data_IF_343697334203
#
_entry.id   IF_343697334203
#
_cell.length_a   1.000
_cell.length_b   1.000
_cell.length_c   1.000
_cell.angle_alpha   90.00
_cell.angle_beta   90.00
_cell.angle_gamma   90.00
#
_symmetry.space_group_name_H-M   'P 1'
#
loop_
_entity.id
_entity.type
_entity.pdbx_description
1 polymer ?
#
# COMPACT_ATOMS: atom_id res chain seq x y z
N UNK A 1 13.17 53.31 -25.14
CA UNK A 1 13.15 53.50 -23.33
C UNK A 1 11.98 52.57 -22.79
N UNK A 2 10.83 51.79 -23.68
CA UNK A 2 10.48 50.60 -23.24
C UNK A 2 10.57 49.46 -23.42
N UNK A 3 11.56 49.02 -24.16
CA UNK A 3 11.81 47.74 -24.82
C UNK A 3 12.93 47.57 -23.65
N UNK A 4 13.78 48.57 -23.15
CA UNK A 4 15.04 47.45 -22.43
C UNK A 4 14.05 47.58 -20.74
N UNK A 5 13.15 47.64 -20.58
CA UNK A 5 12.70 47.43 -19.16
C UNK A 5 12.03 46.14 -19.42
N UNK A 6 11.26 45.51 -20.59
CA UNK A 6 10.49 44.76 -20.92
C UNK A 6 11.56 43.24 -21.22
N UNK A 7 12.86 43.71 -21.86
CA UNK A 7 13.88 42.98 -21.61
C UNK A 7 14.28 42.57 -20.13
N UNK A 8 14.79 43.32 -19.13
CA UNK A 8 14.94 43.20 -17.66
C UNK A 8 13.59 42.11 -16.89
N UNK A 9 12.62 42.34 -17.11
CA UNK A 9 11.27 41.71 -16.60
C UNK A 9 11.84 40.15 -17.09
N UNK A 10 11.46 40.35 -18.35
CA UNK A 10 12.01 38.49 -18.53
C UNK A 10 13.51 38.31 -18.04
N UNK A 11 14.69 38.60 -17.54
CA UNK A 11 15.73 38.47 -17.15
C UNK A 11 15.22 37.56 -15.87
N UNK A 12 14.53 38.51 -14.72
CA UNK A 12 14.45 38.39 -13.87
C UNK A 12 13.34 37.23 -13.56
N UNK A 13 12.88 36.85 -14.66
CA UNK A 13 11.45 35.95 -14.36
C UNK A 13 12.52 34.79 -14.85
N UNK A 14 13.23 34.70 -15.84
CA UNK A 14 14.13 33.69 -16.14
C UNK A 14 15.01 33.37 -14.95
N UNK A 15 16.19 34.07 -14.11
CA UNK A 15 16.38 33.60 -13.09
C UNK A 15 15.97 33.37 -12.05
N UNK A 16 14.86 33.16 -11.99
CA UNK A 16 13.57 32.76 -11.05
C UNK A 16 13.15 31.54 -11.39
N UNK A 17 13.33 31.18 -12.29
CA UNK A 17 12.87 29.62 -13.05
C UNK A 17 13.74 28.72 -12.64
N UNK A 18 15.26 29.35 -13.16
CA UNK A 18 16.55 28.50 -12.88
C UNK A 18 16.96 28.45 -11.45
N UNK A 19 16.58 29.34 -10.55
CA UNK A 19 16.72 29.25 -9.00
C UNK A 19 15.92 28.27 -8.49
N UNK A 20 14.79 27.60 -8.98
CA UNK A 20 14.51 26.34 -7.93
C UNK A 20 15.03 25.32 -8.83
N UNK A 21 15.59 25.15 -9.48
CA UNK A 21 15.87 23.77 -10.67
C UNK A 21 17.00 22.85 -10.14
N UNK A 22 16.95 23.14 -8.43
CA UNK A 22 18.57 22.30 -7.62
C UNK A 22 18.09 21.69 -6.74
N UNK A 23 16.53 21.31 -6.92
CA UNK A 23 16.64 19.89 -5.37
C UNK A 23 17.14 18.48 -6.68
N UNK A 24 18.79 18.93 -6.00
CA UNK A 24 19.12 17.87 -6.45
C UNK A 24 18.76 16.36 -5.34
N UNK A 25 18.36 15.50 -6.55
CA UNK A 25 17.62 14.24 -6.01
C UNK A 25 19.08 13.45 -6.30
N UNK A 26 19.33 14.03 -4.52
CA UNK A 26 20.75 12.66 -3.95
C UNK A 26 19.67 11.73 -3.68
N UNK A 27 19.58 10.46 -4.58
CA UNK A 27 19.30 9.13 -3.81
C UNK A 27 19.70 9.20 -3.05
N UNK A 28 19.18 9.07 -1.40
CA UNK A 28 19.29 8.71 -0.47
C UNK A 28 19.14 6.84 -0.62
N UNK A 29 21.04 6.82 -0.43
CA UNK A 29 21.13 5.05 -0.96
C UNK A 29 20.01 4.21 0.20
N UNK A 30 19.15 3.60 0.13
CA UNK A 30 17.79 2.76 0.29
C UNK A 30 18.76 1.93 1.51
N UNK A 31 18.31 2.15 2.88
CA UNK A 31 18.86 1.19 3.30
C UNK A 31 18.12 0.09 3.77
N UNK A 32 16.85 0.09 3.08
CA UNK A 32 15.96 -1.20 3.22
C UNK A 32 16.66 -2.48 2.01
N UNK A 33 16.89 -3.19 3.01
CA UNK A 33 17.24 -4.25 2.10
C UNK A 33 16.36 -5.46 2.81
N UNK A 34 15.34 -6.17 2.07
CA UNK A 34 14.28 -7.03 2.73
C UNK A 34 14.93 -8.62 3.33
N UNK A 35 16.05 -8.43 2.79
CA UNK A 35 17.35 -10.08 3.26
C UNK A 35 17.30 -9.86 4.66
N UNK A 36 17.84 -8.23 5.18
CA UNK A 36 18.46 -7.71 6.95
C UNK A 36 17.20 -7.79 7.41
N UNK A 37 16.28 -7.11 7.04
CA UNK A 37 14.96 -6.85 8.05
C UNK A 37 14.09 -7.98 8.10
N UNK A 38 13.90 -7.72 9.51
CA UNK A 38 12.70 -9.34 10.13
C UNK A 38 11.65 -8.31 10.11
N UNK A 39 10.97 -8.71 9.52
CA UNK A 39 9.44 -7.57 9.16
C UNK A 39 8.41 -8.03 10.26
N UNK A 40 8.63 -9.40 10.39
CA UNK A 40 7.38 -9.82 11.38
C UNK A 40 7.60 -8.99 12.86
N UNK A 41 9.10 -9.97 13.31
CA UNK A 41 9.58 -8.65 14.46
C UNK A 41 9.31 -7.38 14.79
N UNK A 42 9.79 -6.27 13.61
CA UNK A 42 9.48 -5.15 13.25
C UNK A 42 7.62 -4.45 13.93
N UNK A 43 7.15 -5.39 12.96
CA UNK A 43 5.24 -5.92 13.33
C UNK A 43 5.37 -5.40 14.70
N UNK A 44 5.17 -6.93 15.66
CA UNK A 44 5.37 -7.15 16.74
C UNK A 44 5.85 -6.42 17.90
N UNK A 45 6.72 -5.53 17.38
CA UNK A 45 7.18 -4.27 18.27
C UNK A 45 5.86 -3.12 18.00
N UNK A 46 5.48 -3.11 16.90
CA UNK A 46 4.62 -1.86 16.80
C UNK A 46 3.41 -2.08 18.02
N UNK A 47 3.12 -3.28 17.57
CA UNK A 47 1.99 -3.74 18.46
C UNK A 47 2.20 -3.30 20.05
N UNK A 48 3.07 -2.85 20.64
CA UNK A 48 3.48 -2.42 21.89
C UNK A 48 3.97 -1.12 22.23
N UNK A 49 3.97 -0.41 21.10
CA UNK A 49 4.46 1.05 20.95
C UNK A 49 3.67 2.14 21.26
N UNK A 50 3.40 2.79 22.00
CA UNK A 50 2.28 4.43 22.05
C UNK A 50 2.64 5.13 20.47
N UNK A 51 3.63 5.18 20.06
CA UNK A 51 4.69 5.63 18.87
C UNK A 51 5.83 5.04 18.25
N UNK A 52 5.46 4.55 17.07
CA UNK A 52 6.44 3.72 16.40
C UNK A 52 7.51 4.67 16.32
N UNK A 53 8.81 4.06 16.65
CA UNK A 53 9.54 4.95 16.77
C UNK A 53 10.31 4.17 15.42
N UNK A 54 10.09 3.36 14.65
CA UNK A 54 10.46 2.76 13.37
C UNK A 54 10.60 3.78 12.35
N UNK A 55 12.17 3.59 11.66
CA UNK A 55 12.58 4.05 10.46
C UNK A 55 11.57 3.71 9.64
N UNK A 56 11.07 2.62 9.61
CA UNK A 56 10.28 1.88 8.53
C UNK A 56 8.29 2.17 8.99
N UNK A 57 7.97 1.89 7.84
CA UNK A 57 6.02 2.53 8.04
C UNK A 57 5.97 1.08 7.01
N UNK A 58 4.49 0.16 7.44
CA UNK A 58 3.94 -0.57 7.04
C UNK A 58 2.24 -0.19 6.40
N UNK A 59 2.34 -0.47 4.99
CA UNK A 59 1.14 0.07 4.28
C UNK A 59 0.78 -1.38 3.30
N UNK A 60 -1.07 -0.62 3.14
CA UNK A 60 -1.77 -1.60 2.78
C UNK A 60 -2.10 -0.96 1.06
N UNK A 61 -1.66 -0.89 -0.20
CA UNK A 61 -2.41 -0.79 -1.04
C UNK A 61 -3.41 -1.36 -2.13
N UNK A 62 -4.71 -1.17 -2.31
CA UNK A 62 -5.52 -1.96 -2.95
C UNK A 62 -5.81 -1.18 -4.39
N UNK A 63 -5.98 -2.05 -5.52
CA UNK A 63 -6.65 -2.05 -6.44
C UNK A 63 -7.35 -2.82 -6.93
N UNK A 64 -8.67 -2.25 -7.85
CA UNK A 64 -9.76 -2.92 -8.43
C UNK A 64 -9.22 -3.91 -9.21
N UNK A 65 -9.40 -4.58 -9.77
CA UNK A 65 -9.05 -5.65 -10.34
C UNK A 65 -10.37 -6.37 -11.55
N UNK A 66 -11.55 -6.65 -10.81
CA UNK A 66 -12.62 -6.92 -11.46
C UNK A 66 -14.16 -6.83 -10.41
N UNK A 67 -14.79 -5.96 -11.20
CA UNK A 67 -15.85 -5.56 -10.22
C UNK A 67 -17.34 -7.49 -11.05
N UNK A 68 -18.18 -7.35 -10.30
CA UNK A 68 -19.18 -8.08 -10.15
C UNK A 68 -20.62 -7.71 -9.35
N UNK A 69 -21.83 -8.51 -9.80
CA UNK A 69 -22.74 -8.00 -8.83
C UNK A 69 -22.69 -8.77 -7.68
N UNK A 70 -22.76 -7.80 -6.82
CA UNK A 70 -22.63 -8.00 -4.86
C UNK A 70 -21.32 -8.19 -4.62
N UNK A 71 -19.98 -8.37 -5.42
CA UNK A 71 -18.67 -8.57 -4.41
C UNK A 71 -17.90 -8.37 -6.04
N UNK A 72 -16.74 -7.52 -5.32
CA UNK A 72 -15.53 -6.68 -6.39
C UNK A 72 -14.17 -8.16 -5.46
N UNK A 73 -13.18 -7.96 -6.98
CA UNK A 73 -12.07 -8.62 -6.64
C UNK A 73 -11.22 -7.78 -6.97
N UNK A 74 -10.84 -7.54 -6.13
CA UNK A 74 -9.19 -6.43 -5.85
C UNK A 74 -7.97 -6.78 -5.39
N UNK A 75 -6.79 -6.36 -5.88
CA UNK A 75 -5.75 -6.54 -5.26
C UNK A 75 -4.89 -6.19 -4.22
N UNK A 76 -4.75 -6.85 -3.07
CA UNK A 76 -4.07 -5.70 -1.76
C UNK A 76 -2.62 -6.31 -2.03
N UNK A 77 -2.22 -4.72 -1.70
CA UNK A 77 -0.58 -5.51 -1.86
C UNK A 77 -0.01 -4.80 -0.60
N UNK A 78 0.60 -5.53 -0.03
CA UNK A 78 1.63 -5.12 1.45
C UNK A 78 2.82 -4.42 0.97
N UNK A 79 2.97 -2.95 1.83
CA UNK A 79 4.74 -2.20 1.31
C UNK A 79 5.00 -2.16 2.61
N UNK A 80 6.74 -1.91 2.73
CA UNK A 80 7.09 -1.22 3.72
C UNK A 80 8.02 -0.18 3.43
N UNK A 81 7.40 0.78 4.08
CA UNK A 81 8.14 2.28 3.67
C UNK A 81 9.24 2.45 4.20
N UNK A 82 10.47 2.83 3.82
CA UNK A 82 11.46 3.28 4.83
C UNK A 82 10.90 4.84 4.72
N UNK A 83 11.14 5.61 5.79
CA UNK A 83 10.48 6.63 6.56
C UNK A 83 11.89 8.20 6.12
N UNK A 84 12.76 7.61 5.43
CA UNK A 84 14.20 8.45 5.49
C UNK A 84 14.41 8.38 4.09
N UNK A 85 14.07 7.61 3.48
CA UNK A 85 14.40 7.95 2.31
C UNK A 85 12.77 7.97 1.26
N UNK A 86 12.29 7.64 1.83
CA UNK A 86 10.57 7.89 1.26
C UNK A 86 10.58 6.23 -0.16
N UNK A 87 11.63 5.77 -0.25
CA UNK A 87 11.12 4.36 -0.96
C UNK A 87 10.36 3.17 -0.34
N UNK A 88 9.72 2.59 -0.90
CA UNK A 88 8.70 1.05 -0.51
C UNK A 88 8.93 0.20 -1.11
N UNK A 89 9.19 -0.97 -0.11
CA UNK A 89 9.26 -2.24 -0.97
C UNK A 89 8.43 -3.23 -1.13
N UNK A 90 7.98 -3.67 -1.88
CA UNK A 90 6.72 -5.08 -1.99
C UNK A 90 7.29 -6.05 -0.80
N UNK A 91 6.66 -6.20 0.52
CA UNK A 91 6.08 -7.74 0.93
C UNK A 91 5.35 -9.29 0.49
N UNK A 92 4.44 -8.39 -0.12
CA UNK A 92 3.33 -9.60 -0.69
C UNK A 92 1.98 -8.81 -1.60
N UNK A 93 1.70 -9.61 -2.57
CA UNK A 93 0.17 -9.09 -2.79
C UNK A 93 -0.74 -10.12 -2.90
N UNK A 94 -1.83 -9.91 -3.02
CA UNK A 94 -3.00 -11.05 -3.13
C UNK A 94 -4.72 -10.22 -3.66
N UNK A 95 -4.98 -11.45 -4.35
CA UNK A 95 -5.94 -11.25 -5.04
C UNK A 95 -7.23 -11.68 -4.05
N UNK A 96 -7.93 -10.56 -3.27
CA UNK A 96 -9.06 -10.86 -2.54
C UNK A 96 -10.49 -10.40 -2.72
N UNK A 97 -11.29 -11.35 -2.86
CA UNK A 97 -13.26 -11.41 -2.75
C UNK A 97 -13.41 -10.29 -1.72
N UNK A 98 -14.25 -9.47 -2.45
CA UNK A 98 -14.98 -8.50 -1.33
C UNK A 98 -16.17 -8.77 -1.53
N UNK A 99 -16.97 -8.79 -0.38
CA UNK A 99 -18.68 -8.77 -0.89
C UNK A 99 -18.62 -7.22 -0.43
N UNK A 100 -20.04 -6.14 -1.22
CA UNK A 100 -20.59 -5.33 -1.57
C UNK A 100 -21.28 -5.34 -0.26
N UNK A 101 -21.69 -6.00 0.51
CA UNK A 101 -22.67 -6.07 1.32
C UNK A 101 -22.82 -7.11 1.75
N UNK A 102 -23.35 -7.43 3.42
CA UNK A 102 -23.45 -8.49 4.22
C UNK A 102 -24.36 -9.63 3.65
N UNK A 103 -24.81 -9.63 3.14
CA UNK A 103 -25.91 -10.78 2.14
C UNK A 103 -25.28 -11.46 1.01
N UNK A 104 -24.41 -11.04 0.91
CA UNK A 104 -24.09 -11.13 -0.62
C UNK A 104 -23.43 -12.45 -1.19
N UNK A 105 -23.34 -13.29 -1.56
CA UNK A 105 -23.01 -14.82 -1.87
C UNK A 105 -21.35 -14.38 -3.01
N UNK A 106 -20.58 -14.91 -1.94
CA UNK A 106 -19.21 -14.68 -2.60
C UNK A 106 -19.28 -16.19 -3.13
N UNK A 107 -19.41 -16.24 -4.73
CA UNK A 107 -19.57 -17.11 -5.55
C UNK A 107 -17.73 -17.29 -6.21
N UNK A 108 -16.96 -18.12 -5.89
CA UNK A 108 -16.17 -18.56 -6.23
C UNK A 108 -16.59 -19.74 -6.67
N UNK A 109 -16.11 -19.69 -8.74
CA UNK A 109 -16.13 -20.59 -9.58
C UNK A 109 -14.91 -22.01 -9.06
N UNK A 110 -15.02 -23.31 -8.86
CA UNK A 110 -14.90 -24.27 -7.87
C UNK A 110 -14.12 -24.95 -8.66
N UNK A 111 -13.22 -24.28 -9.68
CA UNK A 111 -12.60 -24.88 -10.90
C UNK A 111 -10.81 -24.62 -10.16
N UNK A 112 -10.67 -24.40 -9.34
CA UNK A 112 -9.07 -24.76 -8.11
C UNK A 112 -9.41 -25.43 -6.76
N UNK A 113 -9.29 -26.54 -7.42
CA UNK A 113 -9.45 -27.73 -6.10
C UNK A 113 -8.27 -27.77 -4.85
N UNK A 114 -7.47 -26.54 -4.73
CA UNK A 114 -6.20 -27.34 -4.35
C UNK A 114 -5.85 -25.76 -3.07
N UNK A 115 -6.36 -24.69 -3.09
CA UNK A 115 -5.99 -23.78 -2.80
C UNK A 115 -6.75 -23.61 -1.43
N UNK A 116 -5.75 -23.56 -0.19
CA UNK A 116 -6.63 -23.11 1.19
C UNK A 116 -6.61 -21.67 0.95
N UNK A 117 -8.54 -21.81 0.92
CA UNK A 117 -9.27 -20.25 0.97
C UNK A 117 -9.39 -19.72 2.35
N UNK A 118 -7.99 -18.63 2.76
CA UNK A 118 -8.04 -18.37 3.47
C UNK A 118 -9.23 -17.46 4.09
N UNK A 119 -10.19 -17.27 4.82
CA UNK A 119 -11.40 -16.49 5.44
C UNK A 119 -10.35 -15.86 6.59
N UNK A 120 -10.51 -13.96 6.16
CA UNK A 120 -10.05 -12.67 6.58
C UNK A 120 -10.82 -12.66 7.51
N UNK A 121 -10.41 -12.06 9.13
CA UNK A 121 -11.47 -12.11 10.11
C UNK A 121 -12.83 -11.55 9.87
N UNK A 122 -12.61 -9.91 9.03
CA UNK A 122 -13.82 -9.30 8.32
C UNK A 122 -14.56 -10.13 7.48
N UNK A 123 -14.23 -11.32 6.90
CA UNK A 123 -15.43 -12.38 5.82
C UNK A 123 -14.71 -12.14 4.78
N UNK A 124 -14.09 -11.00 4.52
CA UNK A 124 -13.39 -11.36 2.77
C UNK A 124 -12.62 -12.86 2.48
N UNK A 125 -12.08 -12.81 1.15
CA UNK A 125 -11.95 -14.60 0.41
C UNK A 125 -10.14 -13.86 -0.03
N UNK A 126 -9.70 -14.56 0.06
CA UNK A 126 -8.24 -14.83 -0.32
C UNK A 126 -8.58 -15.76 -1.91
N UNK A 127 -8.46 -15.55 -2.81
CA UNK A 127 -8.58 -15.95 -4.10
C UNK A 127 -7.60 -16.51 -4.83
N UNK A 128 -6.49 -16.60 -4.71
CA UNK A 128 -5.41 -16.94 -4.93
C UNK A 128 -4.13 -16.70 -3.71
N UNK A 129 -3.31 -17.28 -3.37
CA UNK A 129 -2.46 -17.11 -2.38
C UNK A 129 -0.68 -16.95 -3.39
N UNK A 130 -0.38 -15.65 -3.31
CA UNK A 130 0.84 -15.81 -4.42
C UNK A 130 2.43 -16.49 -3.62
N UNK A 131 2.58 -17.89 -3.55
CA UNK A 131 3.28 -18.76 -3.29
C UNK A 131 4.79 -18.18 -3.43
N UNK A 132 4.85 -17.19 -4.32
CA UNK A 132 6.29 -16.74 -4.44
C UNK A 132 6.44 -15.73 -3.54
N UNK A 133 5.94 -14.68 -2.54
CA UNK A 133 6.42 -13.41 -1.86
C UNK A 133 6.68 -14.40 -0.98
N UNK A 134 8.00 -13.34 -0.17
CA UNK A 134 8.35 -13.99 0.99
C UNK A 134 7.74 -13.79 2.25
N UNK A 135 6.57 -13.20 2.47
CA UNK A 135 5.69 -13.32 3.96
C UNK A 135 4.01 -14.03 3.00
N UNK A 136 3.78 -14.17 3.70
CA UNK A 136 2.42 -14.55 3.51
C UNK A 136 1.17 -13.44 4.00
N UNK A 137 0.46 -13.17 3.12
CA UNK A 137 -0.65 -11.91 3.34
C UNK A 137 -1.48 -11.94 4.48
N UNK A 138 -1.68 -13.93 4.93
CA UNK A 138 -2.61 -14.00 5.49
C UNK A 138 -1.99 -14.05 7.32
N UNK A 139 -0.72 -14.20 7.36
CA UNK A 139 0.08 -13.76 8.85
C UNK A 139 -0.02 -12.49 9.15
N UNK A 140 0.80 -11.71 7.90
CA UNK A 140 0.78 -9.89 7.94
C UNK A 140 -0.63 -9.12 8.68
N UNK A 141 -1.56 -9.92 8.09
CA UNK A 141 -2.92 -9.51 8.54
C UNK A 141 -3.03 -9.87 9.52
N UNK A 142 -2.50 -10.41 10.57
CA UNK A 142 -2.80 -10.54 11.68
C UNK A 142 -2.30 -9.59 12.78
N UNK A 143 -1.55 -8.50 12.36
CA UNK A 143 -1.34 -7.63 12.76
C UNK A 143 -2.02 -6.35 12.73
N UNK A 144 -2.64 -5.63 13.90
CA UNK A 144 -3.53 -4.69 13.74
C UNK A 144 -3.45 -3.37 12.74
N UNK A 145 -2.01 -3.04 12.43
CA UNK A 145 -1.96 -1.68 12.03
C UNK A 145 -1.96 -1.84 10.68
N UNK A 146 -1.50 -3.43 10.16
CA UNK A 146 -1.36 -3.56 8.37
C UNK A 146 -2.43 -3.87 8.74
N UNK A 147 -3.61 -4.26 9.13
CA UNK A 147 -5.55 -4.87 9.08
C UNK A 147 -5.98 -3.63 8.79
N UNK A 148 -5.66 -2.48 9.74
CA UNK A 148 -6.28 -1.32 9.82
C UNK A 148 -5.99 -0.29 8.35
N UNK A 149 -4.83 -0.83 8.09
CA UNK A 149 -4.28 -0.36 6.87
C UNK A 149 -5.45 -0.97 5.58
N UNK A 150 -5.51 -1.95 5.62
CA UNK A 150 -5.56 -2.56 4.59
C UNK A 150 -7.57 -1.91 4.82
N UNK A 151 -8.24 -2.41 6.04
CA UNK A 151 -9.55 -1.76 6.02
C UNK A 151 -10.23 -0.07 5.45
N UNK A 152 -8.72 0.55 5.71
CA UNK A 152 -9.11 1.96 5.51
C UNK A 152 -8.77 1.81 3.40
N UNK A 153 -8.32 1.62 3.45
CA UNK A 153 -7.47 1.00 1.79
C UNK A 153 -8.95 0.11 0.77
N UNK A 154 -9.33 -0.49 1.26
CA UNK A 154 -10.57 -1.10 0.88
C UNK A 154 -11.72 -0.52 0.74
N UNK A 155 -11.92 0.39 1.88
CA UNK A 155 -13.20 1.08 2.59
C UNK A 155 -13.43 2.54 1.16
N UNK A 156 -11.92 3.20 0.97
CA UNK A 156 -11.76 3.93 -0.19
C UNK A 156 -11.78 3.52 -1.08
N UNK A 157 -11.48 2.86 -1.65
CA UNK A 157 -11.28 2.20 -2.78
C UNK A 157 -13.04 2.15 -3.46
N UNK A 158 -13.55 0.78 -2.56
CA UNK A 158 -15.14 0.86 -2.67
C UNK A 158 -15.77 1.48 -2.26
N UNK A 159 -15.64 2.61 -1.34
CA UNK A 159 -16.56 3.82 -0.90
C UNK A 159 -17.46 3.05 0.02
N UNK A 160 -16.76 1.94 1.07
CA UNK A 160 -17.98 1.23 1.92
C UNK A 160 -17.52 2.14 3.24
N UNK A 161 -18.57 1.62 3.85
CA UNK A 161 -18.33 1.96 5.44
C UNK A 161 -18.37 0.45 6.71
N UNK A 162 -17.08 0.12 6.48
CA UNK A 162 -17.24 -0.96 7.22
C UNK A 162 -16.54 -0.29 8.61
N UNK A 163 -16.77 -1.11 9.52
CA UNK A 163 -16.29 -0.62 10.81
C UNK A 163 -15.01 -1.63 11.43
N UNK A 164 -13.74 -1.37 12.40
CA UNK A 164 -12.04 -2.03 12.15
C UNK A 164 -12.66 -2.84 13.13
#
# INVERSE_FOLDING_TARGET
>A
MKSLKIVSAFVVLFLGFFSFSKAENTTLKTSLNLEEINVLQQLSKQDFECRPSEEVSFYVETALVKKHRGFNTIKASVFVLDRLSGQSNLLTNENILISNHKDAVLYLDNRTDNYQKAKLKNGDKIVVSNTKSKYSFHELMKNEAIYNSYMRATNTLLNLDRAF
#
